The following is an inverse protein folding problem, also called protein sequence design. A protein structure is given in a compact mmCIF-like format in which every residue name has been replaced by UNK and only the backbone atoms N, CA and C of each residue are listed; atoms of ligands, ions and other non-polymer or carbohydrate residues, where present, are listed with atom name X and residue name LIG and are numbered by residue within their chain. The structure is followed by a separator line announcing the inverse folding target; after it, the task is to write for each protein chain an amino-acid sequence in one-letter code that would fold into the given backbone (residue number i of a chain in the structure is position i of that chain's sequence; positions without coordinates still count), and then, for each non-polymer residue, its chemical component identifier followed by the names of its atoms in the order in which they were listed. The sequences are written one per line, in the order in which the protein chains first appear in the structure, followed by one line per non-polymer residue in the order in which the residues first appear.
data_IF_579495511774
#
_entry.id   IF_579495511774
#
_cell.length_a   1.000
_cell.length_b   1.000
_cell.length_c   1.000
_cell.angle_alpha   90.00
_cell.angle_beta   90.00
_cell.angle_gamma   90.00
#
_symmetry.space_group_name_H-M   'P 1'
#
loop_
_entity.id
_entity.type
_entity.pdbx_description
1 polymer ?
#
# COMPACT_ATOMS: atom_id res chain seq x y z
N UNK A 1 4.29 42.08 70.24
CA UNK A 1 5.91 42.46 69.35
C UNK A 1 6.49 41.27 69.43
N UNK A 2 7.19 40.10 68.24
CA UNK A 2 6.31 40.42 66.98
C UNK A 2 6.72 39.17 66.68
N UNK A 3 5.44 38.63 66.23
CA UNK A 3 5.57 36.82 65.29
C UNK A 3 5.95 36.87 63.86
N UNK A 4 7.39 37.43 63.92
CA UNK A 4 8.02 37.98 62.40
C UNK A 4 9.40 37.20 62.01
N UNK A 5 9.89 36.19 62.52
CA UNK A 5 10.96 35.34 62.30
C UNK A 5 10.79 34.46 62.09
N UNK A 6 9.47 33.76 61.64
CA UNK A 6 9.22 32.41 61.38
C UNK A 6 8.42 32.07 60.25
N UNK A 7 8.62 32.96 59.35
CA UNK A 7 8.16 32.28 57.67
C UNK A 7 8.79 32.89 56.87
N UNK A 8 9.99 31.80 56.67
CA UNK A 8 10.98 31.48 55.37
C UNK A 8 11.49 30.68 55.25
N UNK A 9 10.57 29.44 55.20
CA UNK A 9 11.26 28.52 54.35
C UNK A 9 9.91 27.46 53.48
N UNK A 10 9.21 28.61 53.12
CA UNK A 10 7.67 27.88 51.94
C UNK A 10 8.99 28.21 50.81
N UNK A 11 9.87 27.43 50.04
CA UNK A 11 10.26 27.73 49.23
C UNK A 11 9.11 26.53 48.17
N UNK A 12 8.16 27.19 47.75
CA UNK A 12 7.52 27.12 46.63
C UNK A 12 7.87 26.06 45.54
N UNK A 13 8.52 24.85 45.36
CA UNK A 13 8.45 24.23 44.55
C UNK A 13 7.50 24.60 43.15
N UNK A 14 8.03 26.29 42.90
CA UNK A 14 7.38 26.50 41.27
C UNK A 14 8.23 25.37 39.79
N UNK A 15 7.28 24.93 39.85
CA UNK A 15 7.41 23.68 39.10
C UNK A 15 8.11 24.43 37.81
N UNK A 16 9.67 23.99 37.53
CA UNK A 16 10.51 24.31 36.82
C UNK A 16 10.19 24.75 35.37
N UNK A 17 10.67 26.30 34.88
CA UNK A 17 9.78 26.42 33.36
C UNK A 17 10.63 25.74 32.62
N UNK A 18 11.57 25.05 33.07
CA UNK A 18 12.53 24.17 32.40
C UNK A 18 12.22 22.79 32.25
N UNK A 19 11.41 22.49 32.76
CA UNK A 19 10.95 20.99 32.89
C UNK A 19 9.70 21.08 31.81
N UNK A 20 8.94 22.52 31.58
CA UNK A 20 7.71 22.70 30.96
C UNK A 20 8.28 22.71 29.34
N UNK A 21 9.59 23.48 28.89
CA UNK A 21 10.41 23.75 27.89
C UNK A 21 10.60 22.04 27.48
N UNK A 22 11.45 21.01 28.18
CA UNK A 22 11.59 20.38 28.33
C UNK A 22 10.74 19.23 27.57
N UNK A 23 9.47 19.32 28.07
CA UNK A 23 8.92 18.35 27.58
C UNK A 23 7.70 18.91 25.80
N UNK A 24 8.12 20.05 25.91
CA UNK A 24 8.06 20.55 24.57
C UNK A 24 8.88 20.65 23.46
N UNK A 25 10.07 20.35 23.70
CA UNK A 25 11.10 19.65 23.02
C UNK A 25 11.22 18.01 22.85
N UNK A 26 11.15 17.50 23.67
CA UNK A 26 11.08 16.18 23.69
C UNK A 26 9.56 15.47 23.73
N UNK A 27 8.84 15.66 22.38
CA UNK A 27 7.61 14.76 22.67
C UNK A 27 7.83 13.14 23.10
N UNK A 28 6.24 13.21 23.94
CA UNK A 28 6.13 11.71 24.20
C UNK A 28 6.34 10.58 23.57
N UNK A 29 7.43 10.17 23.59
CA UNK A 29 7.90 8.82 22.72
C UNK A 29 8.25 9.26 21.44
N UNK A 30 9.58 8.25 20.88
CA UNK A 30 10.23 8.45 19.35
C UNK A 30 8.63 8.48 18.54
N UNK A 31 8.77 9.14 17.43
CA UNK A 31 7.99 8.97 16.44
C UNK A 31 7.89 7.70 15.85
N UNK A 32 8.96 7.70 15.54
CA UNK A 32 10.37 6.51 14.19
C UNK A 32 9.63 4.89 14.97
N UNK A 33 9.69 4.36 16.46
CA UNK A 33 9.18 3.27 16.40
C UNK A 33 7.89 2.82 15.97
N UNK A 34 7.07 4.38 16.23
CA UNK A 34 5.65 4.26 16.01
C UNK A 34 5.38 3.73 14.33
N UNK A 35 6.44 4.56 13.26
CA UNK A 35 6.25 4.58 12.11
C UNK A 35 6.74 2.97 11.73
N UNK A 36 7.40 2.69 12.22
CA UNK A 36 8.09 1.04 12.13
C UNK A 36 6.82 0.00 12.72
N UNK A 37 6.06 -0.13 13.35
CA UNK A 37 5.11 -0.38 14.12
C UNK A 37 4.08 -0.76 12.81
N UNK A 38 3.76 0.53 12.53
CA UNK A 38 3.12 0.42 11.25
C UNK A 38 3.04 0.23 10.19
N UNK A 39 4.67 0.25 9.50
CA UNK A 39 5.30 -0.40 8.72
C UNK A 39 5.34 -2.08 8.67
N UNK A 40 5.27 -2.56 9.85
CA UNK A 40 5.43 -3.81 10.33
C UNK A 40 3.41 -4.70 9.96
N UNK A 41 2.93 -3.50 10.32
CA UNK A 41 1.15 -3.83 10.20
C UNK A 41 1.20 -4.24 9.11
N UNK A 42 1.40 -3.14 8.34
CA UNK A 42 1.01 -3.19 6.88
C UNK A 42 1.99 -4.52 5.92
N UNK A 43 2.82 -4.61 6.25
CA UNK A 43 3.77 -5.98 5.98
C UNK A 43 3.13 -7.16 6.11
N UNK A 44 2.52 -7.14 7.46
CA UNK A 44 1.46 -8.25 7.53
C UNK A 44 0.36 -8.52 6.92
N UNK A 45 -0.23 -7.74 6.53
CA UNK A 45 -1.40 -7.05 6.12
C UNK A 45 -1.07 -7.44 4.26
N UNK A 46 -0.40 -7.10 3.70
CA UNK A 46 0.21 -7.20 2.53
C UNK A 46 0.62 -8.56 1.96
N UNK A 47 1.08 -9.32 2.92
CA UNK A 47 1.25 -10.72 3.19
C UNK A 47 0.57 -11.53 2.94
N UNK A 48 -0.91 -11.32 3.69
CA UNK A 48 -1.55 -12.11 3.77
C UNK A 48 -2.70 -11.98 2.17
N UNK A 49 -2.64 -10.75 2.08
CA UNK A 49 -3.31 -10.25 0.37
C UNK A 49 -2.54 -10.76 -0.58
N UNK A 50 -1.55 -11.10 -0.63
CA UNK A 50 -0.70 -11.78 -1.54
C UNK A 50 -1.09 -13.45 -1.48
N UNK A 51 -1.18 -14.19 -0.44
CA UNK A 51 -1.20 -15.38 -0.21
C UNK A 51 -2.99 -15.52 -1.04
N UNK A 52 -3.97 -14.27 -0.25
CA UNK A 52 -5.45 -14.39 -1.23
C UNK A 52 -5.31 -14.21 -2.43
N UNK A 53 -4.48 -13.29 -3.30
CA UNK A 53 -4.56 -13.06 -4.45
C UNK A 53 -4.35 -14.47 -5.22
N UNK A 54 -2.80 -15.07 -4.76
CA UNK A 54 -2.41 -16.09 -5.21
C UNK A 54 -3.51 -17.41 -5.01
N UNK A 55 -3.91 -17.67 -4.09
CA UNK A 55 -5.20 -19.10 -3.95
C UNK A 55 -6.43 -18.83 -4.79
N UNK A 56 -6.45 -17.04 -5.29
CA UNK A 56 -8.07 -16.83 -6.45
C UNK A 56 -7.26 -17.34 -7.50
N UNK A 57 -5.73 -17.20 -7.93
CA UNK A 57 -5.41 -17.26 -9.16
C UNK A 57 -5.46 -18.64 -9.55
N UNK A 58 -5.25 -19.34 -8.54
CA UNK A 58 -5.20 -21.18 -8.62
C UNK A 58 -6.22 -21.65 -8.94
N UNK A 59 -7.38 -21.26 -7.97
CA UNK A 59 -8.99 -21.46 -8.25
C UNK A 59 -9.14 -20.93 -9.52
N UNK A 60 -8.54 -19.75 -9.97
CA UNK A 60 -9.03 -19.45 -11.63
C UNK A 60 -8.68 -20.63 -12.42
N UNK A 61 -7.19 -21.06 -12.56
CA UNK A 61 -6.63 -21.79 -13.30
C UNK A 61 -7.26 -23.31 -13.09
N UNK A 62 -7.84 -23.98 -11.68
CA UNK A 62 -8.52 -25.12 -12.15
C UNK A 62 -9.86 -24.99 -12.30
N UNK A 63 -10.68 -23.77 -12.37
CA UNK A 63 -11.86 -24.17 -12.65
C UNK A 63 -11.93 -23.98 -14.11
N UNK A 64 -11.00 -23.10 -14.84
CA UNK A 64 -10.61 -23.14 -16.25
C UNK A 64 -10.40 -24.32 -17.24
N UNK A 65 -9.70 -25.31 -16.04
CA UNK A 65 -9.89 -27.13 -16.47
C UNK A 65 -10.96 -27.47 -16.69
N UNK A 66 -11.75 -27.07 -15.97
CA UNK A 66 -13.53 -27.87 -16.10
C UNK A 66 -14.16 -27.08 -16.99
N UNK A 67 -13.67 -25.85 -17.59
CA UNK A 67 -14.30 -25.14 -18.22
C UNK A 67 -14.28 -26.44 -20.02
N UNK A 68 -12.97 -26.31 -20.44
CA UNK A 68 -12.11 -26.65 -21.41
C UNK A 68 -12.67 -28.56 -21.05
N UNK A 69 -12.79 -28.89 -20.09
CA UNK A 69 -13.40 -30.64 -20.20
C UNK A 69 -14.72 -30.46 -20.22
N UNK A 70 -15.68 -29.52 -19.77
CA UNK A 70 -16.58 -29.49 -20.24
C UNK A 70 -17.18 -28.95 -21.38
N UNK A 71 -16.67 -28.34 -22.30
CA UNK A 71 -16.70 -27.90 -23.46
C UNK A 71 -16.62 -28.85 -24.64
N UNK A 72 -15.07 -29.97 -23.92
CA UNK A 72 -15.53 -30.59 -24.92
C UNK A 72 -16.01 -32.05 -25.23
N UNK A 73 -17.21 -32.31 -23.79
CA UNK A 73 -18.38 -32.80 -23.40
C UNK A 73 -19.23 -32.70 -24.19
N UNK A 74 -19.11 -30.79 -25.08
CA UNK A 74 -20.60 -30.52 -25.21
C UNK A 74 -21.31 -30.49 -23.98
N UNK A 75 -21.17 -30.34 -22.76
CA UNK A 75 -22.07 -29.70 -22.05
C UNK A 75 -21.82 -27.64 -21.64
N UNK A 76 -22.31 -27.48 -22.44
CA UNK A 76 -22.44 -26.38 -22.41
C UNK A 76 -22.71 -25.37 -21.44
N UNK A 77 -24.07 -25.86 -20.60
CA UNK A 77 -24.38 -25.48 -19.47
C UNK A 77 -23.51 -24.98 -18.37
N UNK A 78 -22.78 -26.70 -18.01
CA UNK A 78 -21.62 -26.64 -16.78
C UNK A 78 -20.77 -25.50 -17.33
N UNK A 79 -20.13 -25.53 -18.44
CA UNK A 79 -18.93 -25.18 -18.81
C UNK A 79 -19.64 -23.23 -18.66
N UNK A 80 -20.57 -23.13 -19.05
CA UNK A 80 -20.94 -21.66 -18.65
C UNK A 80 -21.33 -21.36 -17.16
N UNK A 81 -21.41 -21.68 -16.34
CA UNK A 81 -21.34 -21.74 -14.65
C UNK A 81 -20.12 -21.82 -14.32
N UNK A 82 -19.36 -22.44 -15.05
CA UNK A 82 -17.54 -22.57 -14.41
C UNK A 82 -16.67 -20.72 -15.10
N UNK A 83 -17.57 -20.68 -16.25
CA UNK A 83 -16.84 -19.37 -16.99
C UNK A 83 -17.40 -18.19 -16.04
N UNK A 84 -18.70 -18.45 -15.50
CA UNK A 84 -18.96 -17.16 -14.75
C UNK A 84 -18.25 -16.89 -13.25
N UNK A 85 -18.17 -18.15 -12.57
CA UNK A 85 -17.67 -18.03 -11.63
C UNK A 85 -15.99 -17.48 -11.52
N UNK A 86 -15.49 -17.99 -12.83
CA UNK A 86 -13.81 -17.42 -13.19
C UNK A 86 -14.25 -15.51 -13.23
N UNK A 87 -15.52 -15.27 -13.73
CA UNK A 87 -15.25 -13.82 -13.83
C UNK A 87 -15.54 -12.99 -12.49
N UNK A 88 -16.11 -13.84 -11.95
CA UNK A 88 -15.94 -13.38 -10.12
C UNK A 88 -14.87 -13.37 -9.58
N UNK A 89 -13.98 -14.51 -9.72
CA UNK A 89 -12.82 -14.55 -9.04
C UNK A 89 -12.27 -13.80 -9.74
N UNK A 90 -11.90 -13.38 -10.98
CA UNK A 90 -10.52 -12.35 -11.84
C UNK A 90 -11.68 -10.56 -10.86
N UNK A 91 -12.60 -10.51 -10.76
CA UNK A 91 -12.64 -9.60 -10.33
C UNK A 91 -12.43 -8.93 -8.67
N UNK A 92 -12.74 -10.70 -7.93
CA UNK A 92 -12.35 -10.27 -6.82
C UNK A 92 -10.84 -9.92 -6.82
N UNK A 93 -9.55 -10.80 -7.04
CA UNK A 93 -8.29 -10.89 -7.77
C UNK A 93 -7.51 -9.40 -7.33
N UNK A 94 -8.70 -8.53 -8.91
CA UNK A 94 -8.70 -7.42 -8.89
C UNK A 94 -8.94 -6.19 -7.68
N UNK A 95 -9.60 -6.62 -6.81
CA UNK A 95 -9.61 -5.66 -5.97
C UNK A 95 -8.61 -6.09 -4.44
N UNK A 96 -8.65 -7.39 -4.76
CA UNK A 96 -7.05 -7.72 -3.50
C UNK A 96 -6.16 -6.74 -4.17
N UNK A 97 -5.71 -7.31 -5.52
CA UNK A 97 -4.55 -6.74 -6.31
C UNK A 97 -4.40 -5.10 -5.63
N UNK A 98 -5.54 -4.45 -5.98
CA UNK A 98 -5.52 -2.91 -5.65
C UNK A 98 -5.81 -2.42 -4.09
N UNK A 99 -5.46 -3.37 -3.55
CA UNK A 99 -5.53 -2.89 -1.72
C UNK A 99 -4.39 -3.31 -1.73
N UNK A 100 -3.78 -4.58 -2.04
CA UNK A 100 -2.15 -4.23 -1.72
C UNK A 100 -1.26 -2.92 -2.39
N UNK A 101 -1.47 -3.07 -3.76
CA UNK A 101 -0.75 -1.56 -4.24
C UNK A 101 -0.96 -0.13 -3.60
N UNK A 102 -2.33 -0.71 -2.59
CA UNK A 102 -2.83 1.43 -1.91
C UNK A 102 -1.94 0.74 -0.34
N UNK A 103 -1.45 -0.26 0.18
CA UNK A 103 -1.27 -0.59 1.46
C UNK A 103 0.32 -0.30 1.29
N UNK A 104 0.77 -0.48 0.00
CA UNK A 104 2.21 0.10 -0.73
C UNK A 104 2.46 1.10 -0.82
N UNK A 105 1.87 1.84 -1.20
CA UNK A 105 1.41 3.31 -1.49
C UNK A 105 1.34 3.73 0.14
N UNK A 106 0.59 3.44 0.76
CA UNK A 106 0.80 3.77 2.20
C UNK A 106 2.44 3.63 2.95
N UNK A 107 3.30 2.88 2.47
CA UNK A 107 4.27 2.45 3.37
C UNK A 107 5.43 3.25 2.75
N UNK A 108 5.31 3.19 1.16
CA UNK A 108 6.68 4.55 0.81
C UNK A 108 5.99 5.76 1.40
N UNK A 109 4.90 6.32 1.37
CA UNK A 109 4.54 7.92 1.85
C UNK A 109 5.68 7.76 3.66
N UNK A 110 5.13 6.91 4.69
CA UNK A 110 5.40 6.34 6.21
C UNK A 110 6.83 6.12 6.04
N UNK A 111 7.47 5.41 4.79
CA UNK A 111 9.02 5.73 4.98
C UNK A 111 9.47 7.24 4.59
N UNK A 112 9.20 7.67 3.69
CA UNK A 112 9.47 9.00 3.28
C UNK A 112 9.72 10.32 4.18
N UNK A 113 8.29 10.19 5.27
CA UNK A 113 8.06 11.04 6.86
C UNK A 113 9.16 10.88 7.37
N UNK A 114 9.84 9.48 7.66
CA UNK A 114 10.84 9.21 8.80
C UNK A 114 12.10 10.21 8.30
N UNK A 115 12.20 10.74 7.32
CA UNK A 115 13.71 11.57 6.57
C UNK A 115 13.20 12.87 6.77
N UNK A 116 11.93 13.53 6.94
CA UNK A 116 11.98 14.54 6.52
C UNK A 116 10.54 15.67 7.61
N UNK A 117 10.78 14.80 8.72
CA UNK A 117 9.93 15.60 9.92
C UNK A 117 8.57 16.22 9.89
N UNK A 118 8.02 16.63 8.54
CA UNK A 118 6.56 17.05 8.57
C UNK A 118 5.73 15.69 8.40
N UNK A 119 5.33 14.90 9.42
CA UNK A 119 4.69 13.52 9.40
C UNK A 119 2.63 13.85 9.24
N UNK A 120 2.26 15.17 9.37
CA UNK A 120 0.98 15.36 9.31
C UNK A 120 1.12 15.24 7.15
N UNK A 121 1.61 15.99 6.71
CA UNK A 121 1.37 15.89 5.33
C UNK A 121 1.41 14.55 4.15
N UNK A 122 1.87 13.54 4.80
CA UNK A 122 2.33 12.27 4.28
C UNK A 122 0.99 11.37 5.10
N UNK A 123 1.02 11.33 6.47
CA UNK A 123 0.29 10.29 7.07
C UNK A 123 -1.46 10.98 6.89
N UNK A 124 -1.87 12.12 6.97
CA UNK A 124 -3.44 12.49 6.37
C UNK A 124 -4.39 11.29 5.05
N UNK A 125 -3.15 11.65 3.95
CA UNK A 125 -3.55 10.81 3.13
C UNK A 125 -3.64 9.03 3.12
N UNK A 126 -2.87 8.85 4.06
CA UNK A 126 -2.84 7.31 3.87
C UNK A 126 -3.99 6.62 4.91
N UNK A 127 -4.68 7.56 5.63
CA UNK A 127 -5.47 7.32 6.34
C UNK A 127 -7.39 6.94 5.62
N UNK A 128 -6.92 8.10 4.43
CA UNK A 128 -7.96 7.70 3.85
C UNK A 128 -8.17 6.46 2.34
N UNK A 129 -6.62 6.44 2.33
CA UNK A 129 -6.33 5.09 1.89
C UNK A 129 -6.67 3.99 2.34
N UNK A 130 -6.28 3.55 3.78
CA UNK A 130 -6.81 2.74 4.66
C UNK A 130 -8.82 2.18 4.54
N UNK A 131 -8.72 3.48 4.63
CA UNK A 131 -10.65 3.40 4.74
C UNK A 131 -11.52 2.64 3.90
N UNK A 132 -10.42 3.31 2.51
CA UNK A 132 -10.89 2.62 1.21
C UNK A 132 -10.72 1.22 1.22
N UNK A 133 -9.58 0.89 1.37
CA UNK A 133 -9.03 -0.23 1.53
C UNK A 133 -10.07 -1.29 2.19
N UNK A 134 -10.04 -0.95 3.42
CA UNK A 134 -11.08 -1.15 4.32
C UNK A 134 -12.71 -1.75 3.84
N UNK A 135 -13.28 -1.03 2.88
CA UNK A 135 -14.23 -1.04 2.22
C UNK A 135 -14.14 -1.64 1.36
N UNK A 136 -13.38 -1.97 0.11
CA UNK A 136 -13.33 -2.86 -0.50
C UNK A 136 -13.52 -4.00 -0.33
N UNK A 137 -12.46 -4.84 0.87
CA UNK A 137 -12.18 -5.94 1.87
C UNK A 137 -13.23 -5.96 2.52
N UNK A 138 -14.22 -5.60 3.11
CA UNK A 138 -14.92 -6.12 4.47
C UNK A 138 -15.92 -7.37 3.67
N UNK A 139 -16.14 -7.02 2.06
CA UNK A 139 -16.88 -8.41 1.49
C UNK A 139 -15.94 -9.84 1.03
N UNK A 140 -14.70 -9.32 1.50
CA UNK A 140 -13.49 -10.46 0.32
C UNK A 140 -12.63 -11.52 1.63
N UNK A 141 -12.52 -10.39 2.53
CA UNK A 141 -11.65 -10.52 3.76
C UNK A 141 -11.99 -10.05 4.49
N UNK A 142 -12.99 -10.55 6.01
CA UNK A 142 -13.60 -9.88 7.11
C UNK A 142 -12.47 -9.57 8.19
N UNK A 143 -11.95 -10.89 8.29
CA UNK A 143 -10.64 -11.08 9.05
C UNK A 143 -9.70 -10.07 8.72
N UNK A 144 -10.02 -9.26 7.15
CA UNK A 144 -8.80 -7.90 7.37
C UNK A 144 -9.17 -6.78 8.13
N UNK A 145 -10.45 -6.95 8.37
CA UNK A 145 -11.34 -5.52 8.83
C UNK A 145 -10.33 -5.27 10.28
N UNK A 146 -10.27 -6.12 11.28
CA UNK A 146 -9.78 -5.16 12.63
C UNK A 146 -7.93 -5.27 12.05
N UNK A 147 -7.23 -5.73 11.21
CA UNK A 147 -6.08 -5.55 11.17
C UNK A 147 -5.89 -4.08 10.64
N UNK A 148 -6.86 -3.73 9.51
CA UNK A 148 -6.74 -2.64 8.54
C UNK A 148 -7.44 -1.11 9.98
N UNK A 149 -8.30 -1.67 10.56
CA UNK A 149 -8.48 -0.53 11.86
C UNK A 149 -7.46 -0.25 13.36
N UNK A 150 -6.61 -1.46 13.32
CA UNK A 150 -5.48 -1.69 14.16
C UNK A 150 -4.41 -0.68 13.32
N UNK A 151 -4.26 -0.57 11.84
CA UNK A 151 -3.28 0.26 11.21
C UNK A 151 -3.80 1.83 11.36
N UNK A 152 -5.00 2.10 11.11
CA UNK A 152 -5.70 3.50 11.19
C UNK A 152 -5.47 3.71 12.59
N UNK A 153 -5.83 3.28 13.33
CA UNK A 153 -6.01 3.71 14.38
C UNK A 153 -4.79 4.13 14.64
N UNK A 154 -3.39 3.28 14.54
CA UNK A 154 -1.96 3.45 15.02
C UNK A 154 -1.15 5.07 14.20
N UNK A 155 -1.77 4.86 13.00
CA UNK A 155 -1.61 6.33 11.98
C UNK A 155 -2.19 7.48 12.66
N UNK A 156 -4.15 7.14 13.36
CA UNK A 156 -4.38 8.53 13.63
C UNK A 156 -3.43 8.75 15.01
N UNK A 157 -3.26 7.76 15.72
CA UNK A 157 -2.53 8.26 16.74
C UNK A 157 -1.10 8.89 16.89
N UNK A 158 -0.38 8.87 16.00
CA UNK A 158 1.05 9.43 15.01
C UNK A 158 0.72 11.09 14.78
N UNK A 159 -0.39 10.94 13.79
CA UNK A 159 -0.86 12.22 13.36
C UNK A 159 -1.90 13.21 15.08
N UNK A 160 -1.90 12.45 15.85
CA UNK A 160 -2.48 13.38 17.24
C UNK A 160 -1.25 13.81 17.88
N UNK A 161 -0.40 12.67 18.17
CA UNK A 161 0.93 13.22 18.71
C UNK A 161 1.87 14.37 18.18
N UNK A 162 1.49 14.30 16.43
CA UNK A 162 2.34 15.88 15.75
C UNK A 162 0.99 16.71 15.67
N UNK A 163 0.38 17.02 16.69
CA UNK A 163 -0.59 18.45 17.06
C UNK A 163 -1.18 18.09 16.12
N UNK A 164 -2.02 17.24 14.76
CA UNK A 164 -2.97 16.99 13.92
C UNK A 164 -4.03 16.63 14.92
N UNK A 165 -5.26 17.58 14.60
CA UNK A 165 -6.59 17.21 14.95
C UNK A 165 -7.42 17.82 13.55
N UNK A 166 -8.34 16.53 13.46
CA UNK A 166 -9.49 16.64 12.93
C UNK A 166 -9.76 18.07 11.62
N UNK A 167 -10.06 18.78 13.13
CA UNK A 167 -10.68 19.61 12.68
C UNK A 167 -9.63 21.28 11.63
N UNK A 168 -8.41 20.57 11.57
CA UNK A 168 -7.94 21.50 10.83
C UNK A 168 -7.83 21.42 9.53
N UNK A 169 -8.51 21.95 8.62
CA UNK A 169 -8.66 21.69 6.94
C UNK A 169 -7.64 22.10 6.36
N UNK A 170 -6.87 21.28 6.05
CA UNK A 170 -5.58 21.39 5.15
C UNK A 170 -5.84 21.03 3.68
N UNK A 171 -6.06 22.08 3.05
CA UNK A 171 -5.49 21.56 1.38
C UNK A 171 -4.43 21.04 1.09
N UNK A 172 -4.64 20.06 0.03
CA UNK A 172 -3.96 19.07 -0.23
C UNK A 172 -3.32 19.31 -1.88
N UNK A 173 -2.08 20.22 -2.44
CA UNK A 173 -2.47 19.45 -3.70
C UNK A 173 -1.76 18.29 -3.74
N UNK A 174 -2.79 17.68 -4.74
CA UNK A 174 -3.01 16.11 -5.20
C UNK A 174 -1.45 16.21 -6.37
N UNK A 175 -0.29 15.43 -6.16
CA UNK A 175 0.55 15.76 -7.35
C UNK A 175 0.08 14.47 -8.17
N UNK A 176 -1.17 14.59 -9.09
CA UNK A 176 -1.36 13.55 -9.93
C UNK A 176 -0.53 13.46 -11.09
N UNK A 177 -0.25 14.87 -11.61
CA UNK A 177 0.43 15.58 -13.05
C UNK A 177 1.58 15.04 -13.20
N UNK A 178 2.57 14.85 -11.90
CA UNK A 178 3.93 14.23 -11.93
C UNK A 178 4.01 13.27 -11.89
N UNK A 179 3.25 12.45 -11.22
CA UNK A 179 3.41 10.76 -11.40
C UNK A 179 2.83 10.18 -12.62
N UNK A 180 1.78 10.64 -13.42
CA UNK A 180 1.50 10.47 -14.91
C UNK A 180 2.54 10.97 -15.58
N UNK A 181 3.12 11.94 -15.36
CA UNK A 181 4.36 12.38 -16.33
C UNK A 181 5.66 11.33 -15.91
N UNK A 182 5.79 10.76 -14.61
CA UNK A 182 6.66 9.75 -14.56
C UNK A 182 6.67 8.52 -14.77
N UNK A 183 4.87 8.15 -14.79
CA UNK A 183 4.64 6.63 -15.43
C UNK A 183 5.35 6.77 -16.92
N UNK A 184 4.85 8.20 -17.76
CA UNK A 184 5.28 8.00 -19.16
C UNK A 184 6.48 7.72 -19.55
N UNK A 185 7.42 8.50 -18.92
CA UNK A 185 9.01 8.15 -18.94
C UNK A 185 9.31 6.77 -18.68
N UNK A 186 8.73 6.06 -17.45
CA UNK A 186 9.24 4.45 -17.20
C UNK A 186 8.50 3.59 -18.64
N UNK A 187 7.29 4.00 -18.96
CA UNK A 187 6.77 3.50 -20.40
C UNK A 187 8.00 3.11 -21.53
N UNK A 188 8.51 4.71 -21.52
CA UNK A 188 9.16 4.95 -22.69
C UNK A 188 10.38 4.16 -22.49
N UNK A 189 11.23 4.20 -21.49
CA UNK A 189 12.73 3.47 -21.00
C UNK A 189 11.83 2.10 -21.00
N UNK A 190 10.67 0.89 -20.80
CA UNK A 190 10.57 -0.32 -20.71
C UNK A 190 10.03 -0.77 -21.99
N UNK A 191 9.40 0.24 -23.13
CA UNK A 191 9.88 0.19 -24.54
C UNK A 191 10.95 -0.33 -24.97
N UNK A 192 11.83 0.41 -25.04
CA UNK A 192 12.85 0.96 -25.44
C UNK A 192 14.14 -0.38 -24.92
N UNK A 193 14.21 -0.76 -23.69
CA UNK A 193 14.26 -2.00 -22.48
C UNK A 193 14.15 -3.31 -23.34
N UNK A 194 12.69 -3.30 -24.22
CA UNK A 194 12.24 -4.62 -24.67
C UNK A 194 13.19 -4.51 -26.04
N UNK A 195 13.00 -3.28 -26.42
CA UNK A 195 13.33 -3.47 -28.01
C UNK A 195 14.99 -4.04 -28.53
N UNK A 196 15.75 -2.91 -26.90
CA UNK A 196 16.87 -3.67 -26.95
C UNK A 196 17.19 -5.43 -26.69
N UNK A 197 15.99 -5.93 -25.96
CA UNK A 197 16.30 -7.47 -25.53
C UNK A 197 15.86 -8.20 -26.36
N UNK A 198 15.06 -7.72 -27.43
CA UNK A 198 14.66 -8.42 -28.88
C UNK A 198 15.27 -8.34 -29.99
N UNK A 199 16.14 -7.41 -29.99
CA UNK A 199 17.40 -7.52 -30.59
C UNK A 199 18.50 -8.96 -30.19
N UNK A 200 17.85 -10.25 -30.45
CA UNK A 200 18.98 -10.91 -31.16
C UNK A 200 17.80 -12.09 -31.39
N UNK A 201 16.92 -12.13 -32.41
CA UNK A 201 16.77 -13.38 -32.99
C UNK A 201 16.91 -13.37 -34.57
N UNK A 202 18.50 -13.70 -35.39
CA UNK A 202 19.12 -13.35 -36.17
C UNK A 202 17.73 -14.66 -37.46
N UNK A 203 17.14 -13.01 -37.71
CA UNK A 203 16.26 -13.34 -38.95
C UNK A 203 17.55 -13.40 -39.97
N UNK A 204 18.69 -14.08 -39.97
CA UNK A 204 19.52 -14.13 -41.19
C UNK A 204 19.11 -15.98 -41.24
N UNK A 205 18.98 -16.62 -42.80
CA UNK A 205 18.99 -17.73 -43.11
C UNK A 205 18.02 -18.67 -43.20
N UNK A 206 17.06 -18.34 -43.39
CA UNK A 206 15.63 -19.49 -43.86
C UNK A 206 15.51 -19.32 -45.34
N UNK A 207 15.38 -18.31 -45.39
CA UNK A 207 15.26 -17.64 -47.02
C UNK A 207 16.14 -18.10 -48.41
N UNK A 208 17.59 -17.81 -47.66
CA UNK A 208 18.70 -18.12 -48.55
C UNK A 208 19.09 -19.81 -48.78
N UNK A 209 18.30 -20.54 -48.16
CA UNK A 209 18.58 -22.32 -48.57
C UNK A 209 17.12 -23.05 -49.35
N UNK A 210 16.32 -21.86 -49.60
CA UNK A 210 15.19 -22.62 -50.38
C UNK A 210 15.48 -22.06 -51.97
N UNK A 211 16.18 -21.02 -52.35
CA UNK A 211 16.78 -20.48 -53.51
C UNK A 211 18.20 -22.12 -54.35
N UNK A 212 18.81 -22.26 -53.36
CA UNK A 212 19.98 -22.92 -53.44
C UNK A 212 19.28 -24.78 -54.27
N UNK A 213 18.00 -24.78 -53.43
CA UNK A 213 17.64 -26.28 -53.90
C UNK A 213 16.39 -26.46 -54.95
N UNK A 214 16.07 -25.92 -55.90
CA UNK A 214 16.03 -24.86 -56.90
C UNK A 214 16.45 -25.38 -58.28
N UNK A 215 17.51 -25.12 -58.14
CA UNK A 215 18.72 -25.51 -59.24
C UNK A 215 20.11 -26.62 -58.98
N UNK A 216 19.39 -28.02 -58.44
CA UNK A 216 19.85 -29.21 -58.74
C UNK A 216 19.41 -30.08 -59.29
#
# INVERSE_FOLDING_TARGET
MSQEFIKKWDYERKESFSEKIREAIYPSSPIKPKIEYVNRLLEIQKSKLEQLYNRLHERDRRLFEYVVNYYLKHDLNRANVYANEIANIRRLAKVVMQSKLALEAIKLRLDTVKDMGDIVIAMIPATKIIKEVKSRLVNIMPEAENELTEIQNAITGILTEAGYTPTTQFTFETSTDEAERIMNEARMMAERKLKETFVELPSTNIEKERENLSVK
#
